data_IF_983272134997
#
_entry.id   IF_983272134997
#
_cell.length_a   1.000
_cell.length_b   1.000
_cell.length_c   1.000
_cell.angle_alpha   90.00
_cell.angle_beta   90.00
_cell.angle_gamma   90.00
#
_symmetry.space_group_name_H-M   'P 1'
#
loop_
_entity.id
_entity.type
_entity.pdbx_description
1 polymer ?
#
# COMPACT_ATOMS: atom_id res chain seq x y z
N UNK A 1 22.82 16.36 8.61
CA UNK A 1 22.34 15.95 7.44
C UNK A 1 21.65 17.33 6.80
N UNK A 2 22.56 17.82 6.29
CA UNK A 2 21.75 18.50 5.17
C UNK A 2 20.14 18.39 4.67
N UNK A 3 19.56 19.36 4.49
CA UNK A 3 17.99 19.36 4.17
C UNK A 3 17.91 18.25 2.69
N UNK A 4 19.03 18.07 2.06
CA UNK A 4 19.37 17.89 0.42
C UNK A 4 19.60 16.09 0.71
N UNK A 5 20.16 16.08 1.25
CA UNK A 5 20.45 14.17 2.05
C UNK A 5 18.80 13.78 2.79
N UNK A 6 18.37 14.54 3.22
CA UNK A 6 16.96 14.17 4.07
C UNK A 6 16.30 13.62 3.02
N UNK A 7 15.96 14.78 1.86
CA UNK A 7 15.30 14.79 0.60
C UNK A 7 15.67 13.42 -0.14
N UNK A 8 16.95 13.50 -0.49
CA UNK A 8 17.36 12.29 -1.23
C UNK A 8 17.06 10.58 -0.37
N UNK A 9 17.28 10.77 1.26
CA UNK A 9 17.26 9.54 1.43
C UNK A 9 15.66 9.40 1.69
N UNK A 10 14.71 10.09 1.58
CA UNK A 10 12.99 10.01 1.42
C UNK A 10 12.87 9.18 0.30
N UNK A 11 13.04 9.98 -0.81
CA UNK A 11 12.82 9.31 -2.10
C UNK A 11 13.60 7.96 -2.32
N UNK A 12 14.19 7.50 -2.14
CA UNK A 12 14.63 6.17 -2.11
C UNK A 12 13.67 5.34 -1.06
N UNK A 13 13.60 5.28 0.04
CA UNK A 13 12.59 5.16 0.65
C UNK A 13 11.18 5.14 0.00
N UNK A 14 10.87 5.81 -0.53
CA UNK A 14 9.47 5.79 -1.25
C UNK A 14 9.30 5.23 -2.42
N UNK A 15 10.55 4.82 -3.06
CA UNK A 15 10.26 3.80 -4.27
C UNK A 15 10.88 2.29 -4.17
N UNK A 16 11.66 2.01 -2.80
CA UNK A 16 11.79 0.60 -2.19
C UNK A 16 10.55 0.32 -1.49
N UNK A 17 9.66 1.34 -1.20
CA UNK A 17 8.24 0.93 -0.54
C UNK A 17 7.22 0.92 -1.35
N UNK A 18 7.22 1.60 -2.60
CA UNK A 18 6.41 1.15 -3.76
C UNK A 18 6.66 -0.38 -4.02
N UNK A 19 7.75 -0.85 -4.03
CA UNK A 19 8.00 -2.22 -4.24
C UNK A 19 7.75 -3.03 -3.23
N UNK A 20 7.64 -2.99 -1.98
CA UNK A 20 7.92 -3.75 -0.65
C UNK A 20 7.15 -3.54 0.14
N UNK A 21 6.40 -2.33 0.29
CA UNK A 21 5.00 -2.21 1.20
C UNK A 21 4.44 -3.04 1.07
N UNK A 22 3.21 -3.59 1.93
CA UNK A 22 2.23 -4.69 2.11
C UNK A 22 1.21 -4.14 1.44
N UNK A 23 0.25 -5.27 0.47
CA UNK A 23 -0.79 -4.40 0.19
C UNK A 23 -2.01 -4.51 1.16
N UNK A 24 -2.63 -3.64 1.78
CA UNK A 24 -3.64 -3.44 2.74
C UNK A 24 -4.88 -3.89 1.98
N UNK A 25 -5.33 -5.16 2.79
CA UNK A 25 -6.61 -5.46 2.29
C UNK A 25 -7.98 -5.43 3.38
N UNK A 26 -9.01 -5.34 2.98
CA UNK A 26 -9.75 -5.20 4.26
C UNK A 26 -10.04 -7.05 4.70
N UNK A 27 -10.12 -7.46 5.85
CA UNK A 27 -9.91 -8.20 6.66
C UNK A 27 -11.01 -9.29 6.55
N UNK A 28 -10.70 -10.21 5.69
CA UNK A 28 -12.15 -11.04 5.17
C UNK A 28 -11.96 -12.53 5.17
N UNK A 29 -12.44 -13.04 4.92
CA UNK A 29 -12.27 -14.82 4.50
C UNK A 29 -11.93 -14.83 2.85
N UNK A 30 -12.22 -14.03 1.84
CA UNK A 30 -12.19 -13.62 0.97
C UNK A 30 -11.01 -13.10 0.11
N UNK A 31 -9.97 -13.01 1.24
CA UNK A 31 -8.49 -12.15 0.71
C UNK A 31 -8.19 -13.17 0.07
N UNK A 32 -7.89 -14.46 -0.43
CA UNK A 32 -7.07 -15.05 -1.40
C UNK A 32 -7.78 -14.81 -2.67
N UNK A 33 -8.95 -14.29 -2.27
CA UNK A 33 -9.64 -14.67 -3.91
C UNK A 33 -9.38 -13.34 -4.77
N UNK A 34 -8.82 -12.15 -4.35
CA UNK A 34 -8.30 -11.31 -5.28
C UNK A 34 -7.22 -11.62 -6.09
N UNK A 35 -7.67 -10.99 -7.55
CA UNK A 35 -7.29 -11.81 -9.11
C UNK A 35 -5.84 -11.02 -8.77
N UNK A 36 -4.78 -11.73 -8.77
CA UNK A 36 -3.26 -11.84 -9.19
C UNK A 36 -3.06 -10.67 -10.01
N UNK A 37 -3.54 -10.82 -10.89
CA UNK A 37 -3.30 -9.37 -11.87
C UNK A 37 -3.74 -8.33 -11.76
N UNK A 38 -4.74 -8.07 -10.47
CA UNK A 38 -4.06 -6.89 -9.89
C UNK A 38 -3.27 -6.20 -8.80
N UNK A 39 -3.08 -7.37 -7.99
CA UNK A 39 -1.54 -7.40 -7.07
C UNK A 39 -0.16 -7.11 -7.72
N UNK A 40 -0.54 -7.48 -9.08
CA UNK A 40 0.75 -7.35 -9.76
C UNK A 40 0.87 -5.85 -10.41
N UNK A 41 -0.43 -5.87 -10.47
CA UNK A 41 -0.10 -4.03 -10.58
C UNK A 41 0.29 -3.17 -10.10
N UNK A 42 -0.06 -3.14 -8.52
CA UNK A 42 -0.03 -2.56 -7.59
C UNK A 42 1.63 -1.56 -7.37
N UNK A 43 2.75 -2.74 -8.17
CA UNK A 43 4.43 -1.71 -7.86
C UNK A 43 4.20 -0.84 -8.78
N UNK A 44 3.68 -0.75 -10.30
CA UNK A 44 4.17 0.01 -11.33
C UNK A 44 2.96 1.21 -10.97
N UNK A 45 1.41 0.86 -10.61
CA UNK A 45 0.90 2.02 -10.02
C UNK A 45 1.54 3.19 -8.69
N UNK A 46 2.21 2.11 -7.67
CA UNK A 46 2.58 2.77 -6.76
C UNK A 46 4.09 3.87 -7.12
N UNK A 47 4.77 3.19 -8.21
CA UNK A 47 5.74 3.81 -9.13
C UNK A 47 5.32 5.18 -9.91
N UNK A 48 4.18 4.94 -10.38
CA UNK A 48 3.59 6.30 -10.66
C UNK A 48 3.30 7.51 -10.04
N UNK A 49 2.98 6.43 -8.99
CA UNK A 49 2.35 7.47 -7.54
C UNK A 49 4.06 8.55 -7.08
N UNK A 50 4.24 7.55 -6.95
CA UNK A 50 5.77 8.16 -6.51
C UNK A 50 6.75 9.48 -7.46
N UNK A 51 6.67 9.40 -9.30
CA UNK A 51 6.81 9.96 -9.78
C UNK A 51 6.16 11.29 -9.73
N UNK A 52 5.03 11.23 -9.53
CA UNK A 52 4.10 12.40 -9.22
C UNK A 52 4.17 12.96 -8.00
N UNK A 53 4.24 12.37 -6.66
CA UNK A 53 4.67 12.83 -6.09
C UNK A 53 6.16 13.83 -6.36
N UNK A 54 6.91 13.45 -6.96
CA UNK A 54 8.16 13.83 -6.85
C UNK A 54 8.14 16.02 -8.17
N UNK A 55 6.68 15.40 -8.55
CA UNK A 55 5.80 16.09 -9.29
C UNK A 55 5.25 17.58 -8.45
N UNK A 56 5.09 17.34 -7.06
CA UNK A 56 4.25 17.85 -6.17
C UNK A 56 3.05 17.88 -5.76
N UNK A 57 2.93 16.85 -6.32
CA UNK A 57 1.40 15.97 -5.75
C UNK A 57 1.53 15.33 -4.51
N UNK A 58 0.31 15.27 -4.02
CA UNK A 58 0.16 14.54 -1.93
C UNK A 58 0.45 13.03 -2.95
N UNK A 59 0.96 12.30 -2.19
CA UNK A 59 1.01 11.04 -2.09
C UNK A 59 0.16 10.42 -1.66
N UNK A 60 -0.29 9.19 -2.23
CA UNK A 60 -1.82 8.63 -1.77
C UNK A 60 -1.83 7.48 -2.49
N UNK A 61 -2.41 6.26 -1.59
CA UNK A 61 -2.94 4.81 -2.24
C UNK A 61 -3.59 5.30 -3.57
N UNK A 62 -3.25 4.39 -4.09
CA UNK A 62 -3.59 4.23 -6.24
C UNK A 62 -5.05 3.79 -5.91
N UNK A 63 -5.44 3.96 -7.19
CA UNK A 63 -6.97 3.56 -7.49
C UNK A 63 -6.84 2.05 -7.07
N UNK A 64 -5.68 0.56 -7.92
CA UNK A 64 -5.69 -0.36 -7.66
C UNK A 64 -5.83 -1.07 -6.34
N UNK A 65 -5.09 -0.15 -5.49
CA UNK A 65 -4.57 -0.45 -3.76
C UNK A 65 -6.49 -0.15 -3.21
N UNK A 66 -7.10 1.28 -3.64
CA UNK A 66 -8.64 1.19 -3.05
C UNK A 66 -9.55 -0.13 -3.26
N UNK A 67 -8.97 -0.36 -5.00
CA UNK A 67 -10.20 -1.65 -5.46
C UNK A 67 -9.97 -2.70 -4.86
N UNK A 68 -8.51 -3.09 -4.46
CA UNK A 68 -8.16 -4.24 -4.11
C UNK A 68 -8.53 -4.54 -2.32
N UNK A 69 -8.35 -2.78 -1.58
CA UNK A 69 -8.90 -2.63 -0.19
C UNK A 69 -10.19 -3.30 -0.03
N UNK A 70 -11.03 -2.82 -0.97
CA UNK A 70 -12.73 -3.06 -0.99
C UNK A 70 -13.48 -4.29 -1.48
N UNK A 71 -12.51 -5.35 -2.58
CA UNK A 71 -13.06 -6.28 -3.20
C UNK A 71 -13.76 -7.34 -2.19
N UNK A 72 -12.45 -8.15 -1.10
CA UNK A 72 -12.66 -8.86 -0.35
C UNK A 72 -14.64 -8.61 0.64
N UNK A 73 -14.71 -7.06 0.60
CA UNK A 73 -15.64 -6.50 1.16
C UNK A 73 -16.96 -6.92 0.42
N UNK A 74 -16.94 -6.39 -0.63
CA UNK A 74 -18.20 -6.60 -1.67
C UNK A 74 -18.37 -7.94 -1.29
N UNK A 75 -17.82 -9.31 -1.27
CA UNK A 75 -18.22 -10.75 -1.72
C UNK A 75 -18.34 -10.96 -0.06
N UNK A 76 -18.07 -10.08 1.54
CA UNK A 76 -18.67 -10.30 2.61
C UNK A 76 -20.60 -10.07 3.01
N UNK A 77 -20.18 -9.43 2.47
CA UNK A 77 -21.59 -8.42 2.47
C UNK A 77 -21.88 -7.25 1.47
N UNK A 78 -23.36 -6.87 1.55
CA UNK A 78 -24.00 -5.94 0.83
C UNK A 78 -23.15 -4.29 1.19
N UNK A 79 -22.81 -3.40 0.39
CA UNK A 79 -21.94 -1.99 1.25
C UNK A 79 -23.61 -0.82 0.64
N UNK A 80 -23.23 -0.09 1.45
CA UNK A 80 -24.28 1.19 1.10
C UNK A 80 -24.00 1.83 -0.14
N UNK A 81 -25.07 2.44 -0.95
CA UNK A 81 -25.05 2.56 -2.42
C UNK A 81 -23.63 3.67 -2.99
N UNK A 82 -23.01 4.95 -2.25
CA UNK A 82 -21.65 5.79 -2.09
C UNK A 82 -20.77 4.68 -2.63
N UNK A 83 -20.76 3.31 -1.32
CA UNK A 83 -19.31 2.50 -1.72
C UNK A 83 -19.53 1.73 -2.70
N UNK A 84 -20.80 1.57 -3.08
CA UNK A 84 -21.00 0.61 -4.47
C UNK A 84 -20.07 1.14 -5.47
N UNK A 85 -20.94 2.37 -5.28
CA UNK A 85 -20.71 3.76 -7.05
C UNK A 85 -18.93 4.08 -7.28
N UNK A 86 -18.45 4.13 -5.77
CA UNK A 86 -17.10 4.40 -6.07
C UNK A 86 -16.46 3.07 -6.10
N UNK A 87 -16.83 1.79 -5.55
CA UNK A 87 -15.98 0.35 -6.34
C UNK A 87 -16.21 0.56 -7.46
N UNK A 88 -17.12 0.61 -8.22
CA UNK A 88 -17.52 0.14 -9.53
C UNK A 88 -16.59 1.79 -10.72
N UNK A 89 -16.78 2.70 -9.85
CA UNK A 89 -16.02 3.59 -10.59
C UNK A 89 -14.61 3.35 -10.71
N UNK A 90 -14.13 3.05 -9.47
CA UNK A 90 -12.39 2.13 -9.50
C UNK A 90 -12.20 0.86 -10.30
N UNK A 91 -13.30 0.01 -10.32
CA UNK A 91 -13.19 -1.02 -10.85
C UNK A 91 -12.95 -0.36 -12.68
N UNK A 92 -13.99 0.79 -13.16
CA UNK A 92 -14.43 1.06 -14.68
C UNK A 92 -12.21 1.70 -14.90
N UNK A 93 -12.26 2.43 -13.82
CA UNK A 93 -10.46 3.12 -14.01
C UNK A 93 -9.56 2.20 -14.09
N UNK A 94 -9.55 0.94 -13.72
CA UNK A 94 -8.46 0.26 -13.06
C UNK A 94 -8.52 -0.97 -14.60
N UNK A 95 -9.83 -1.19 -14.78
CA UNK A 95 -10.30 -2.04 -15.96
C UNK A 95 -9.83 -1.32 -17.20
N UNK A 96 -9.97 -0.25 -17.83
CA UNK A 96 -9.60 0.77 -18.81
C UNK A 96 -8.27 0.85 -18.46
N UNK A 97 -7.44 1.06 -17.79
CA UNK A 97 -6.05 1.00 -17.64
C UNK A 97 -5.05 -0.46 -17.77
N UNK A 98 -6.07 -1.24 -17.70
CA UNK A 98 -5.86 -2.35 -18.30
C UNK A 98 -5.97 -2.72 -19.71
N UNK A 99 -6.42 -1.93 -20.28
CA UNK A 99 -7.33 -2.51 -22.14
C UNK A 99 -8.58 -3.22 -21.64
N UNK A 100 -9.36 -3.21 -20.65
CA UNK A 100 -10.71 -3.99 -20.86
C UNK A 100 -11.41 -2.76 -20.37
N UNK A 101 -12.81 -3.07 -21.40
CA UNK A 101 -14.33 -2.46 -21.29
C UNK A 101 -15.13 -3.11 -20.08
N UNK A 102 -15.58 -2.11 -19.44
CA UNK A 102 -16.68 -2.06 -18.62
C UNK A 102 -17.92 -2.08 -19.34
N UNK A 103 -18.75 -3.10 -19.26
CA UNK A 103 -20.09 -2.68 -19.64
C UNK A 103 -21.04 -1.38 -19.74
N UNK A 104 -21.25 -1.21 -20.58
CA UNK A 104 -22.35 0.25 -20.05
C UNK A 104 -23.06 0.43 -19.15
N UNK A 105 -23.98 -0.53 -19.01
CA UNK A 105 -24.79 -0.26 -17.82
C UNK A 105 -24.56 -0.62 -16.27
N UNK A 106 -23.16 -1.00 -16.16
CA UNK A 106 -22.99 -0.83 -14.98
C UNK A 106 -21.86 0.11 -14.14
N UNK A 107 -20.80 0.28 -15.70
CA UNK A 107 -19.96 1.53 -16.16
C UNK A 107 -20.43 2.74 -14.68
N UNK A 108 -19.29 3.31 -14.17
CA UNK A 108 -19.54 4.67 -13.87
C UNK A 108 -18.14 5.15 -14.13
N UNK A 109 -18.47 6.80 -15.17
CA UNK A 109 -17.56 7.17 -15.18
C UNK A 109 -17.16 8.49 -14.51
N UNK A 110 -17.89 8.87 -13.25
CA UNK A 110 -18.28 10.00 -12.39
C UNK A 110 -18.36 9.54 -10.99
N UNK A 111 -17.96 10.41 -9.81
CA UNK A 111 -18.45 10.70 -8.59
C UNK A 111 -18.92 11.68 -8.29
N UNK A 112 -19.40 12.27 -7.29
CA UNK A 112 -20.26 13.35 -7.00
C UNK A 112 -18.91 13.86 -5.82
N UNK A 113 -19.13 14.83 -5.45
CA UNK A 113 -18.35 15.53 -4.34
C UNK A 113 -17.67 14.88 -3.65
N UNK A 114 -18.80 14.16 -2.62
CA UNK A 114 -18.90 13.58 -1.30
C UNK A 114 -17.98 11.87 -1.42
N UNK A 115 -18.57 10.99 -2.38
CA UNK A 115 -18.10 9.83 -2.92
C UNK A 115 -16.59 10.42 -3.41
N UNK A 116 -16.13 11.55 -3.64
CA UNK A 116 -14.86 11.83 -4.09
C UNK A 116 -13.78 11.91 -3.14
N UNK A 117 -14.34 12.53 -1.79
CA UNK A 117 -13.96 13.04 -0.56
C UNK A 117 -13.75 11.50 0.20
N UNK A 118 -14.66 10.44 0.01
CA UNK A 118 -14.70 9.46 1.32
C UNK A 118 -13.44 8.42 0.21
N UNK A 119 -13.55 8.29 -0.98
CA UNK A 119 -12.65 7.85 -1.84
C UNK A 119 -11.10 8.08 -1.35
N UNK A 120 -10.97 9.66 -1.36
CA UNK A 120 -9.68 10.07 -1.13
C UNK A 120 -9.40 9.99 0.51
N UNK A 121 -10.09 10.08 1.18
CA UNK A 121 -9.76 9.98 2.53
C UNK A 121 -9.52 8.04 2.75
N UNK A 122 -10.24 6.93 2.15
CA UNK A 122 -9.69 5.69 2.10
C UNK A 122 -8.30 5.77 1.60
N UNK A 123 -8.10 6.28 0.37
CA UNK A 123 -6.13 6.44 -0.09
C UNK A 123 -5.67 6.88 0.87
N UNK A 124 -6.00 7.90 1.44
CA UNK A 124 -4.70 8.69 2.34
C UNK A 124 -4.60 7.43 3.31
N UNK A 125 -5.55 6.97 4.62
CA UNK A 125 -5.66 5.62 5.16
C UNK A 125 -4.90 4.83 4.81
N UNK A 126 -5.14 4.18 3.38
CA UNK A 126 -4.29 3.09 3.07
C UNK A 126 -2.81 3.51 3.03
N UNK A 127 -2.49 4.96 2.42
CA UNK A 127 -1.20 5.10 1.99
C UNK A 127 -0.47 5.20 3.65
N UNK A 128 -1.18 5.70 4.79
CA UNK A 128 -0.65 5.65 6.10
C UNK A 128 -0.41 4.50 6.57
N UNK A 129 -1.65 3.34 6.26
CA UNK A 129 -1.30 2.24 6.87
C UNK A 129 0.23 1.26 6.18
N UNK A 130 -0.05 1.79 5.44
CA UNK A 130 1.38 0.48 4.48
C UNK A 130 2.64 0.96 4.57
N UNK A 131 2.78 2.71 5.06
CA UNK A 131 4.02 3.36 5.47
C UNK A 131 4.08 2.82 6.76
N UNK A 132 3.30 2.80 7.81
CA UNK A 132 3.43 2.26 9.21
C UNK A 132 4.17 0.99 9.28
N UNK A 133 3.39 0.29 8.73
CA UNK A 133 3.91 -1.50 8.58
C UNK A 133 5.29 -1.44 8.00
N UNK A 134 5.61 -0.93 7.11
CA UNK A 134 7.23 -0.83 6.84
C UNK A 134 7.69 -0.80 7.86
N UNK A 135 7.86 0.90 8.55
CA UNK A 135 8.07 1.28 9.29
C UNK A 135 8.50 0.73 10.62
N UNK A 136 7.40 0.01 11.03
CA UNK A 136 7.34 -0.94 12.20
C UNK A 136 7.82 -2.24 11.89
N UNK A 137 8.02 -2.86 10.61
CA UNK A 137 9.00 -3.93 10.08
C UNK A 137 10.10 -3.00 10.22
N UNK A 138 10.47 -2.06 10.48
CA UNK A 138 12.31 -2.06 9.99
C UNK A 138 12.98 -1.48 11.20
N UNK A 139 11.33 -1.32 12.02
CA UNK A 139 11.76 -1.18 13.68
C UNK A 139 12.03 -2.55 14.26
N UNK A 140 11.36 -3.60 14.02
CA UNK A 140 11.58 -5.09 14.27
C UNK A 140 12.88 -5.45 13.85
N UNK A 141 13.18 -5.47 12.74
CA UNK A 141 14.45 -6.09 12.12
C UNK A 141 15.34 -5.41 12.53
N UNK A 142 15.62 -3.93 13.64
CA UNK A 142 16.51 -3.38 13.88
C UNK A 142 16.90 -4.16 15.29
N UNK A 143 15.95 -4.23 16.51
CA UNK A 143 15.88 -5.01 17.01
C UNK A 143 16.32 -6.40 17.14
N UNK A 144 15.73 -7.43 16.18
CA UNK A 144 16.37 -8.72 15.97
C UNK A 144 17.52 -8.74 15.86
N UNK A 145 18.21 -7.65 15.36
CA UNK A 145 19.86 -7.71 14.45
C UNK A 145 20.60 -6.96 15.73
N UNK A 146 20.07 -6.60 16.84
CA UNK A 146 20.83 -6.10 17.72
C UNK A 146 21.12 -7.35 19.10
N UNK A 147 19.74 -8.20 19.22
CA UNK A 147 19.39 -9.23 19.90
C UNK A 147 20.51 -10.27 19.42
N UNK A 148 20.52 -10.89 17.73
CA UNK A 148 21.28 -11.36 17.37
C UNK A 148 22.80 -11.16 17.67
N UNK A 149 23.21 -9.84 17.63
CA UNK A 149 24.50 -9.45 17.76
C UNK A 149 24.82 -9.67 19.40
N UNK A 150 23.89 -9.99 19.77
CA UNK A 150 24.44 -9.33 21.69
C UNK A 150 24.52 -11.00 22.04
N UNK A 151 23.96 -12.10 21.23
CA UNK A 151 23.81 -13.58 21.51
C UNK A 151 25.47 -13.66 21.06
N UNK A 152 25.97 -13.30 19.67
CA UNK A 152 27.22 -13.84 19.28
C UNK A 152 28.50 -13.45 20.28
N UNK A 153 28.02 -12.23 20.61
CA UNK A 153 29.41 -11.86 21.42
C UNK A 153 29.38 -12.60 23.27
N UNK A 154 27.94 -12.84 23.34
CA UNK A 154 28.03 -13.74 24.65
C UNK A 154 28.48 -15.40 23.97
N UNK A 155 27.91 -15.95 23.12
CA UNK A 155 28.83 -16.83 22.84
C UNK A 155 30.71 -17.07 22.51
N UNK A 156 30.80 -15.89 22.07
CA UNK A 156 31.93 -15.69 21.58
C UNK A 156 32.86 -15.06 23.26
N UNK A 157 32.47 -14.92 23.99
CA UNK A 157 32.83 -14.77 25.43
C UNK A 157 33.24 -15.38 26.47
N UNK A 158 33.12 -16.55 26.24
CA UNK A 158 33.16 -17.93 26.84
C UNK A 158 34.53 -18.72 27.22
N UNK A 159 35.82 -18.30 26.65
CA UNK A 159 37.13 -18.61 27.18
C UNK A 159 38.36 -17.79 26.85
N UNK A 160 37.74 -16.00 27.63
CA UNK A 160 39.04 -15.30 27.78
C UNK A 160 39.30 -15.07 29.24
N UNK A 161 38.87 -15.33 30.25
CA UNK A 161 38.89 -15.82 31.74
C UNK A 161 38.95 -16.77 32.72
N UNK A 162 40.00 -18.13 32.66
CA UNK A 162 40.20 -18.76 33.47
C UNK A 162 41.38 -18.50 33.63
N UNK A 163 41.49 -17.74 34.94
CA UNK A 163 42.74 -17.56 35.93
C UNK A 163 43.27 -18.57 37.26
#
# INVERSE_FOLDING_TARGET
MDQIEKQDVKWISDLVGALTDPIITWPSPWMEDIPDRLKDRVPIERLIMCARAQMGETPTATDVEALIYMFPRTLEATMDRDWVDIYVYLGNKVCSAMGQEMPEDIRRDTLDEQQMRDLNHLKAWIYDKRIAARLDRDRAGRRQKKEDEAERKKQEQPALFDF
#
